data_IF_012086069277
#
_entry.id   IF_012086069277
#
_cell.length_a   1.000
_cell.length_b   1.000
_cell.length_c   1.000
_cell.angle_alpha   90.00
_cell.angle_beta   90.00
_cell.angle_gamma   90.00
#
_symmetry.space_group_name_H-M   'P 1'
#
loop_
_entity.id
_entity.type
_entity.pdbx_description
1 polymer ?
#
# COMPACT_ATOMS: atom_id res chain seq x y z
N UNK A 1 -4.26 -10.00 -10.96
CA UNK A 1 -3.90 -9.23 -10.28
C UNK A 1 -4.70 -8.14 -10.46
N UNK A 2 -5.29 -7.91 -8.91
CA UNK A 2 -6.10 -6.48 -9.36
C UNK A 2 -5.69 -5.58 -8.05
N UNK A 3 -6.59 -4.24 -7.91
CA UNK A 3 -6.11 -3.50 -6.90
C UNK A 3 -8.08 -3.31 -6.44
N UNK A 4 -8.51 -3.61 -5.58
CA UNK A 4 -9.22 -2.85 -4.73
C UNK A 4 -9.36 -1.30 -4.48
N UNK A 5 -10.46 -0.33 -4.45
CA UNK A 5 -10.46 0.70 -4.12
C UNK A 5 -10.28 1.93 -5.12
N UNK A 6 -9.71 2.78 -4.79
CA UNK A 6 -9.41 3.86 -5.50
C UNK A 6 -7.99 4.29 -5.82
N UNK A 7 -7.50 3.64 -7.22
CA UNK A 7 -5.94 3.84 -7.24
C UNK A 7 -5.37 5.24 -7.91
N UNK A 8 -4.35 5.94 -7.66
CA UNK A 8 -3.89 7.17 -7.76
C UNK A 8 -2.33 6.89 -8.23
N UNK A 9 -2.02 7.29 -9.50
CA UNK A 9 -0.87 7.76 -9.86
C UNK A 9 -0.26 9.44 -10.18
N UNK A 10 0.33 9.63 -9.70
CA UNK A 10 0.42 11.07 -10.28
C UNK A 10 1.54 11.42 -11.59
N UNK A 11 1.61 10.10 -12.27
CA UNK A 11 2.44 10.28 -13.34
C UNK A 11 1.87 9.23 -14.00
N UNK A 12 2.41 8.57 -14.74
CA UNK A 12 2.05 7.25 -15.85
C UNK A 12 1.61 6.38 -14.91
N UNK A 13 0.89 5.26 -15.66
CA UNK A 13 0.42 4.21 -15.19
C UNK A 13 0.84 3.17 -16.45
N UNK A 14 1.44 2.03 -16.06
CA UNK A 14 1.90 1.29 -17.38
C UNK A 14 1.27 -0.17 -16.81
N UNK A 15 0.37 -1.28 -17.37
CA UNK A 15 0.18 -2.86 -17.21
C UNK A 15 0.80 -3.35 -18.25
N UNK A 16 1.57 -4.23 -17.97
CA UNK A 16 2.56 -5.04 -18.45
C UNK A 16 2.30 -6.49 -17.92
N UNK A 17 2.17 -7.30 -17.95
CA UNK A 17 1.85 -8.87 -17.33
C UNK A 17 2.39 -9.80 -18.32
N UNK A 18 3.18 -10.32 -17.07
CA UNK A 18 4.14 -11.82 -17.46
C UNK A 18 3.15 -12.83 -18.73
N UNK A 19 4.04 -13.35 -19.48
CA UNK A 19 3.84 -14.26 -20.46
C UNK A 19 2.75 -15.53 -19.44
N UNK A 20 1.68 -16.22 -19.64
CA UNK A 20 1.22 -17.95 -19.57
C UNK A 20 0.54 -17.20 -18.00
N UNK A 21 0.38 -16.18 -17.39
CA UNK A 21 -0.66 -15.37 -16.58
C UNK A 21 -1.77 -14.97 -16.98
N UNK A 22 -2.97 -15.03 -16.21
CA UNK A 22 -4.00 -13.69 -16.89
C UNK A 22 -3.87 -12.72 -17.48
N UNK A 23 -4.10 -12.24 -18.61
CA UNK A 23 -3.85 -10.80 -18.92
C UNK A 23 -5.11 -9.73 -19.00
N UNK A 24 -5.09 -9.83 -17.44
CA UNK A 24 -6.35 -9.19 -17.18
C UNK A 24 -5.70 -8.00 -15.76
N UNK A 25 -6.46 -7.04 -15.82
CA UNK A 25 -6.04 -6.55 -14.33
C UNK A 25 -7.08 -5.69 -13.80
N UNK A 26 -7.68 -6.23 -12.67
CA UNK A 26 -9.08 -5.72 -12.73
C UNK A 26 -8.84 -3.95 -11.34
N UNK A 27 -9.44 -3.17 -11.48
CA UNK A 27 -8.84 -1.88 -10.80
C UNK A 27 -10.39 -1.29 -10.49
N UNK A 28 -10.48 -0.55 -8.88
CA UNK A 28 -11.08 -0.29 -8.10
C UNK A 28 -12.15 -1.90 -7.90
N UNK A 29 -12.14 -2.52 -8.56
CA UNK A 29 -12.85 -3.85 -8.00
C UNK A 29 -12.25 -5.18 -7.99
N UNK A 30 -11.76 -6.18 -6.76
CA UNK A 30 -11.10 -6.94 -7.12
C UNK A 30 -12.09 -8.15 -6.59
N UNK A 31 -11.89 -9.35 -7.48
CA UNK A 31 -12.76 -10.27 -7.64
C UNK A 31 -12.97 -11.65 -6.20
N UNK A 32 -11.90 -10.70 -5.32
CA UNK A 32 -11.90 -11.59 -4.00
C UNK A 32 -11.40 -10.50 -2.64
N UNK A 33 -11.54 -8.98 -3.37
CA UNK A 33 -11.27 -8.11 -2.61
C UNK A 33 -12.43 -7.44 -1.71
N UNK A 34 -11.86 -6.74 -0.38
CA UNK A 34 -12.45 -6.30 0.07
C UNK A 34 -13.73 -5.94 -0.02
N UNK A 35 -14.29 -5.98 -1.03
CA UNK A 35 -15.42 -5.79 -1.28
C UNK A 35 -16.45 -4.16 -0.94
N UNK A 36 -15.56 -3.26 -0.71
CA UNK A 36 -15.77 -2.14 -0.40
C UNK A 36 -15.21 -1.00 -2.21
N UNK A 37 -15.93 -1.23 -2.93
CA UNK A 37 -15.54 -0.48 -4.34
C UNK A 37 -15.74 0.64 -4.13
N UNK A 38 -15.06 1.90 -4.86
CA UNK A 38 -15.82 3.41 -4.89
C UNK A 38 -16.72 3.66 -5.76
N UNK A 39 -18.23 4.53 -5.17
CA UNK A 39 -19.10 4.47 -6.31
C UNK A 39 -18.92 4.38 -7.29
N UNK A 40 -20.25 3.72 -8.16
CA UNK A 40 -20.20 3.32 -9.57
C UNK A 40 -20.04 5.08 -10.54
N UNK A 41 -19.32 4.91 -11.12
CA UNK A 41 -18.71 6.24 -12.13
C UNK A 41 -17.99 7.14 -11.36
N UNK A 42 -17.08 6.54 -9.79
CA UNK A 42 -16.26 7.44 -9.60
C UNK A 42 -14.92 6.92 -10.84
N UNK A 43 -13.70 7.58 -10.26
CA UNK A 43 -12.34 7.40 -10.68
C UNK A 43 -12.19 6.18 -9.93
N UNK A 44 -12.02 5.18 -10.48
CA UNK A 44 -11.08 3.98 -9.76
C UNK A 44 -9.73 3.78 -10.13
N UNK A 45 -9.38 4.84 -11.65
CA UNK A 45 -7.93 5.17 -11.56
C UNK A 45 -8.32 6.56 -12.05
N UNK A 46 -7.24 7.31 -11.05
CA UNK A 46 -6.44 8.11 -11.72
C UNK A 46 -5.05 8.34 -12.22
N UNK A 47 -4.69 8.62 -13.28
CA UNK A 47 -3.23 8.90 -13.96
C UNK A 47 -3.01 10.18 -13.79
N UNK A 48 -2.34 10.94 -13.54
CA UNK A 48 -1.47 12.08 -14.09
C UNK A 48 -0.39 12.39 -15.33
N UNK A 49 -0.58 11.21 -16.23
CA UNK A 49 -0.06 11.18 -17.48
C UNK A 49 -0.62 10.00 -17.70
N UNK A 50 0.42 8.81 -18.78
CA UNK A 50 -0.04 8.08 -19.59
C UNK A 50 -0.96 6.92 -18.87
N UNK A 51 -1.55 6.39 -19.48
CA UNK A 51 -1.87 5.01 -19.17
C UNK A 51 -1.32 4.04 -20.78
N UNK A 52 -0.60 3.13 -20.43
CA UNK A 52 -0.34 2.31 -20.81
C UNK A 52 -0.52 0.99 -21.08
N UNK A 53 -1.41 -0.19 -21.49
CA UNK A 53 -1.55 -1.52 -21.63
C UNK A 53 -1.20 -2.00 -22.87
N UNK A 54 -0.28 -2.99 -21.99
CA UNK A 54 0.47 -3.98 -23.34
C UNK A 54 -0.80 -4.54 -24.15
N UNK A 55 -0.27 -5.22 -25.84
CA UNK A 55 -0.72 -5.21 -26.53
C UNK A 55 -1.46 -6.98 -25.92
N UNK A 56 -2.86 -7.49 -26.61
CA UNK A 56 -2.94 -8.33 -25.87
C UNK A 56 -3.84 -8.32 -24.22
N UNK A 57 -3.59 -7.43 -23.43
CA UNK A 57 -3.93 -7.64 -21.76
C UNK A 57 -5.09 -6.52 -22.33
N UNK A 58 -5.83 -6.34 -21.16
CA UNK A 58 -7.17 -5.44 -20.62
C UNK A 58 -7.45 -4.71 -19.33
N UNK A 59 -7.28 -3.78 -19.44
CA UNK A 59 -7.46 -3.09 -17.61
C UNK A 59 -8.72 -3.46 -17.45
N UNK A 60 -9.36 -3.29 -16.39
CA UNK A 60 -11.29 -3.77 -16.35
C UNK A 60 -11.52 -2.58 -15.31
N UNK A 61 -11.89 -1.46 -15.10
CA UNK A 61 -12.60 -0.51 -14.41
C UNK A 61 -14.02 -1.18 -13.82
N UNK A 62 -14.73 -2.31 -14.05
CA UNK A 62 -16.20 -2.92 -13.83
C UNK A 62 -15.82 -4.43 -13.18
N UNK A 63 -17.08 -5.15 -12.60
CA UNK A 63 -17.24 -6.21 -12.22
C UNK A 63 -19.14 -6.25 -11.73
N UNK A 64 -19.48 -7.12 -12.82
CA UNK A 64 -20.60 -7.31 -12.49
C UNK A 64 -21.73 -6.00 -13.12
N UNK A 65 -22.58 -5.27 -12.22
CA UNK A 65 -23.31 -4.20 -12.45
C UNK A 65 -22.73 -3.30 -12.15
N UNK A 66 -21.17 -3.06 -11.30
CA UNK A 66 -20.60 -1.62 -10.69
C UNK A 66 -19.58 -1.26 -12.00
N UNK A 67 -19.91 -0.33 -11.60
CA UNK A 67 -18.13 0.38 -13.21
C UNK A 67 -17.40 1.55 -12.57
N UNK A 68 -16.49 2.20 -12.95
CA UNK A 68 -16.09 2.73 -12.51
C UNK A 68 -15.22 3.57 -14.01
N UNK A 69 -14.51 4.99 -13.57
CA UNK A 69 -14.11 5.56 -14.52
C UNK A 69 -12.12 5.28 -14.29
N UNK A 70 -11.82 5.38 -15.73
CA UNK A 70 -10.20 5.28 -15.67
C UNK A 70 -10.14 7.10 -16.29
N UNK A 71 -9.26 7.84 -15.21
CA UNK A 71 -8.97 9.12 -15.65
C UNK A 71 -7.73 9.49 -15.83
N UNK A 72 -7.20 10.06 -17.13
CA UNK A 72 -6.08 10.59 -17.25
C UNK A 72 -5.80 11.72 -17.78
N UNK A 73 -4.71 11.96 -17.64
CA UNK A 73 -3.96 13.44 -18.01
C UNK A 73 -3.48 13.44 -19.60
N UNK A 74 -2.31 12.78 -19.90
CA UNK A 74 -1.59 12.03 -20.78
C UNK A 74 -2.57 11.25 -21.71
N UNK A 75 -1.69 10.36 -22.93
CA UNK A 75 -2.11 9.22 -23.68
C UNK A 75 -2.28 8.18 -22.93
N UNK A 76 -3.41 7.14 -23.87
CA UNK A 76 -4.19 6.36 -23.49
C UNK A 76 -3.85 4.90 -24.67
N UNK A 77 -3.26 4.38 -24.49
CA UNK A 77 -3.01 2.70 -25.71
C UNK A 77 -3.27 1.79 -24.60
N UNK A 78 -3.77 0.94 -25.95
CA UNK A 78 -4.19 -0.25 -25.58
C UNK A 78 -5.58 -0.53 -24.83
N UNK A 79 -5.99 -1.38 -24.23
CA UNK A 79 -7.42 -1.89 -23.77
C UNK A 79 -8.17 -2.10 -22.73
N UNK A 80 -9.18 -0.80 -22.30
CA UNK A 80 -9.94 -0.51 -21.36
C UNK A 80 -11.29 -1.04 -21.08
N UNK A 81 -11.48 -2.13 -20.20
CA UNK A 81 -13.21 -1.86 -20.34
C UNK A 81 -13.66 -1.57 -19.29
N UNK A 82 -14.78 -1.11 -19.01
CA UNK A 82 -16.12 -0.90 -20.14
C UNK A 82 -15.41 0.09 -20.92
N UNK A 83 -15.58 -0.19 -21.77
CA UNK A 83 -15.04 0.99 -23.17
C UNK A 83 -15.40 2.74 -23.10
N UNK A 84 -16.33 2.88 -22.03
CA UNK A 84 -17.24 4.48 -21.78
C UNK A 84 -16.22 4.72 -20.76
N UNK A 85 -15.50 3.56 -19.51
CA UNK A 85 -14.72 3.98 -18.53
C UNK A 85 -13.34 5.08 -18.71
N UNK A 86 -12.71 4.93 -19.87
CA UNK A 86 -11.69 6.03 -20.33
C UNK A 86 -12.56 7.20 -20.10
N UNK A 87 -11.56 8.28 -19.10
CA UNK A 87 -12.03 9.60 -19.69
C UNK A 87 -10.82 10.34 -19.85
N UNK A 88 -10.74 11.20 -20.43
CA UNK A 88 -9.45 12.27 -20.98
C UNK A 88 -9.51 13.52 -19.52
N UNK A 89 -8.67 13.69 -19.13
CA UNK A 89 -8.84 14.84 -18.02
C UNK A 89 -7.32 15.37 -18.08
N UNK A 90 -6.87 16.54 -18.24
CA UNK A 90 -5.77 17.08 -18.04
C UNK A 90 -5.55 17.39 -16.94
N UNK A 91 -6.58 17.65 -16.09
CA UNK A 91 -6.37 18.07 -14.26
C UNK A 91 -6.92 16.76 -13.36
N UNK A 92 -6.53 15.48 -14.30
CA UNK A 92 -7.36 14.44 -13.18
C UNK A 92 -6.62 14.04 -12.27
N UNK A 93 -5.02 14.43 -11.78
CA UNK A 93 -4.32 14.58 -10.83
C UNK A 93 -4.22 15.50 -9.92
N UNK A 94 -4.99 16.82 -10.37
CA UNK A 94 -4.59 17.50 -9.22
C UNK A 94 -4.76 17.62 -7.96
N UNK A 95 -6.04 17.08 -7.91
CA UNK A 95 -6.57 16.84 -6.30
C UNK A 95 -5.46 16.11 -5.91
N UNK A 96 -4.78 15.39 -6.10
CA UNK A 96 -3.77 14.35 -5.26
C UNK A 96 -2.21 15.17 -5.47
N UNK A 97 -1.99 15.93 -6.19
CA UNK A 97 -0.29 16.79 -6.55
C UNK A 97 0.19 16.92 -4.62
N UNK A 98 -0.77 17.78 -4.17
CA UNK A 98 -0.14 18.26 -2.82
C UNK A 98 0.20 16.85 -2.15
N UNK A 99 -0.94 15.93 -2.16
CA UNK A 99 -0.40 15.13 -1.63
C UNK A 99 0.71 14.21 -1.21
N UNK A 100 1.51 14.11 -2.11
CA UNK A 100 2.47 13.38 -2.24
C UNK A 100 3.95 13.88 -1.28
N UNK A 101 4.18 15.82 -1.02
CA UNK A 101 4.54 16.05 0.09
C UNK A 101 4.40 16.37 1.35
N UNK A 102 2.81 16.43 1.80
CA UNK A 102 2.09 15.97 2.43
C UNK A 102 2.43 14.94 3.18
N UNK A 103 2.66 13.62 3.00
CA UNK A 103 2.62 12.89 3.17
C UNK A 103 4.24 12.12 3.07
N UNK A 104 5.05 12.91 2.23
CA UNK A 104 6.41 12.87 2.63
C UNK A 104 6.82 13.52 4.38
N UNK A 105 6.01 14.69 4.45
CA UNK A 105 6.09 15.54 5.90
C UNK A 105 5.67 15.05 6.78
N UNK A 106 4.30 13.74 6.93
CA UNK A 106 3.93 13.21 7.56
C UNK A 106 4.55 12.34 8.27
N UNK A 107 4.96 11.08 6.87
CA UNK A 107 5.82 9.83 7.00
C UNK A 107 7.37 10.37 8.08
N UNK A 108 7.76 11.54 7.38
CA UNK A 108 8.84 11.90 8.51
C UNK A 108 8.47 12.20 9.80
N UNK A 109 7.53 13.08 9.88
CA UNK A 109 6.68 13.53 11.52
C UNK A 109 6.95 12.46 12.22
N UNK A 110 6.50 11.27 11.94
CA UNK A 110 5.70 9.98 12.66
C UNK A 110 7.05 9.45 12.83
N UNK A 111 7.72 9.22 12.31
CA UNK A 111 9.65 8.82 12.58
C UNK A 111 10.25 9.58 13.25
N UNK A 112 10.27 10.69 12.94
CA UNK A 112 11.03 11.26 13.54
C UNK A 112 11.05 12.60 14.76
N UNK A 113 11.38 13.17 15.95
CA UNK A 113 11.50 14.15 16.51
C UNK A 113 13.03 15.14 16.71
N UNK A 114 12.92 15.92 15.36
CA UNK A 114 13.91 16.74 14.59
C UNK A 114 15.22 15.52 14.08
N UNK A 115 16.41 15.42 14.53
CA UNK A 115 16.75 13.83 13.60
C UNK A 115 17.03 12.82 14.91
N UNK A 116 16.66 12.77 15.31
CA UNK A 116 16.31 11.72 16.48
C UNK A 116 14.83 10.63 15.96
N UNK A 117 15.33 9.47 16.28
CA UNK A 117 13.71 8.70 16.10
C UNK A 117 13.30 9.14 17.33
N UNK A 118 11.74 9.29 16.78
CA UNK A 118 10.70 9.12 17.98
C UNK A 118 10.77 8.09 18.76
N UNK A 119 10.33 8.76 20.53
CA UNK A 119 10.63 7.25 21.37
C UNK A 119 9.28 6.30 21.33
N UNK A 120 9.97 5.13 21.59
CA UNK A 120 8.74 4.01 21.12
C UNK A 120 8.18 3.66 22.35
N UNK A 121 6.88 3.74 22.32
CA UNK A 121 6.16 3.11 23.44
C UNK A 121 5.80 1.96 23.51
N UNK A 122 6.76 1.35 22.45
CA UNK A 122 6.78 -0.46 22.54
C UNK A 122 7.89 -1.05 22.48
N UNK A 123 8.62 -2.30 21.98
CA UNK A 123 9.19 -2.66 21.70
C UNK A 123 8.60 -4.05 20.94
N UNK A 124 10.20 -4.65 20.39
CA UNK A 124 10.15 -5.93 19.56
C UNK A 124 10.89 -6.30 19.32
N UNK A 125 10.44 -8.33 18.91
CA UNK A 125 11.08 -8.87 19.38
C UNK A 125 10.70 -9.75 18.00
N UNK A 126 12.05 -10.73 17.12
CA UNK A 126 12.17 -11.38 16.26
C UNK A 126 12.60 -12.55 16.44
N UNK A 127 11.90 -14.21 16.67
CA UNK A 127 12.40 -15.39 17.06
C UNK A 127 11.94 -16.25 15.90
N UNK A 128 12.56 -16.58 15.45
CA UNK A 128 12.40 -17.96 14.31
C UNK A 128 11.40 -16.95 13.21
N UNK A 129 10.21 -17.72 12.87
CA UNK A 129 9.54 -16.63 11.83
C UNK A 129 8.19 -16.03 12.44
N UNK A 130 8.45 -15.72 13.42
CA UNK A 130 7.84 -14.43 14.08
C UNK A 130 8.13 -13.14 14.30
N UNK A 131 7.88 -12.16 14.23
CA UNK A 131 8.06 -10.87 14.29
C UNK A 131 7.08 -10.22 15.49
N UNK A 132 7.56 -10.00 16.91
CA UNK A 132 6.31 -9.96 17.83
C UNK A 132 6.26 -8.19 18.41
N UNK A 133 5.35 -7.76 18.38
CA UNK A 133 5.32 -5.82 18.53
C UNK A 133 4.97 -5.89 19.88
N UNK A 134 5.00 -5.97 20.99
CA UNK A 134 4.73 -5.36 22.45
C UNK A 134 4.17 -3.83 23.06
N UNK A 135 3.59 -3.80 22.94
CA UNK A 135 2.93 -2.23 23.17
C UNK A 135 2.68 -1.83 25.10
N UNK A 136 2.78 -0.83 25.23
CA UNK A 136 2.83 -0.63 26.50
C UNK A 136 1.41 -0.96 27.63
N UNK A 137 0.64 -0.92 26.57
CA UNK A 137 -1.23 -1.09 27.22
C UNK A 137 -1.38 0.11 27.70
N UNK A 138 -0.55 1.52 27.40
CA UNK A 138 -1.39 2.65 27.59
C UNK A 138 -1.62 3.68 27.02
N UNK A 139 -0.84 3.88 26.13
CA UNK A 139 -0.70 4.88 25.04
C UNK A 139 -1.64 4.80 24.01
N UNK A 140 -1.47 5.94 23.61
CA UNK A 140 -2.70 5.86 22.43
C UNK A 140 -2.72 5.56 20.98
N UNK A 141 -1.08 5.81 20.95
CA UNK A 141 -0.12 5.67 19.97
C UNK A 141 1.17 5.03 20.21
N UNK A 142 1.18 3.52 19.47
CA UNK A 142 1.73 2.53 20.15
C UNK A 142 2.78 2.61 18.54
N UNK A 143 4.30 3.19 19.14
CA UNK A 143 5.13 3.35 18.21
C UNK A 143 6.21 2.45 18.47
N UNK A 144 6.56 1.79 17.61
CA UNK A 144 7.87 0.57 17.37
C UNK A 144 9.14 1.53 16.27
N UNK A 145 10.20 1.36 16.95
CA UNK A 145 10.94 2.14 16.38
C UNK A 145 11.76 0.57 15.80
N UNK A 146 11.61 -0.11 14.30
CA UNK A 146 12.74 -1.23 13.80
C UNK A 146 13.73 -0.69 12.83
N UNK A 147 14.77 -0.90 13.17
CA UNK A 147 15.78 -0.91 11.84
C UNK A 147 16.03 -2.36 11.73
N UNK A 148 15.26 -2.76 11.19
CA UNK A 148 15.14 -4.27 10.74
C UNK A 148 14.52 -4.29 9.24
N UNK A 149 14.69 -5.50 8.80
CA UNK A 149 13.92 -6.60 7.67
C UNK A 149 12.73 -7.01 8.24
N UNK A 150 11.43 -6.63 7.61
CA UNK A 150 10.64 -7.10 8.72
C UNK A 150 10.07 -8.32 7.74
N UNK A 151 11.30 -9.50 8.09
CA UNK A 151 11.46 -11.14 7.90
C UNK A 151 11.45 -12.14 8.90
N UNK A 152 11.26 -13.39 8.53
CA UNK A 152 12.27 -14.27 9.31
C UNK A 152 13.68 -14.34 10.41
N UNK A 153 14.06 -14.75 11.26
CA UNK A 153 15.34 -14.60 11.37
C UNK A 153 16.12 -15.89 10.23
N UNK A 154 15.62 -16.13 9.46
CA UNK A 154 16.37 -16.83 8.15
C UNK A 154 16.19 -16.91 6.77
N UNK A 155 15.62 -15.16 7.30
CA UNK A 155 15.09 -14.43 5.69
C UNK A 155 13.85 -15.50 4.86
N UNK A 156 13.42 -14.28 4.49
CA UNK A 156 12.17 -14.93 3.84
C UNK A 156 10.30 -14.74 5.05
N UNK A 157 9.25 -15.30 4.98
CA UNK A 157 8.01 -15.04 5.69
C UNK A 157 8.14 -15.00 6.99
N UNK A 158 7.83 -13.77 7.22
CA UNK A 158 7.37 -13.65 9.06
C UNK A 158 5.93 -13.71 9.11
N UNK A 159 5.80 -14.01 10.37
CA UNK A 159 4.18 -13.46 11.15
C UNK A 159 4.31 -12.40 11.72
N UNK A 160 3.65 -11.61 11.73
CA UNK A 160 3.37 -10.19 12.71
C UNK A 160 2.68 -10.68 13.68
N UNK A 161 3.14 -10.47 15.10
CA UNK A 161 1.82 -10.61 16.27
C UNK A 161 2.16 -9.53 17.19
N UNK A 162 1.02 -8.44 17.24
CA UNK A 162 1.09 -7.42 18.24
C UNK A 162 -0.53 -8.03 19.93
N UNK A 163 0.82 -7.43 20.87
CA UNK A 163 0.63 -7.70 22.53
C UNK A 163 0.12 -6.58 23.01
N UNK A 164 -0.11 -6.60 23.81
CA UNK A 164 -0.44 -4.99 25.04
C UNK A 164 -0.98 -3.88 24.18
N UNK A 165 -1.64 -4.23 22.80
CA UNK A 165 -2.31 -2.55 22.56
C UNK A 165 -3.65 -2.90 22.77
N UNK A 166 -3.51 -1.05 23.26
CA UNK A 166 -5.34 -0.99 24.06
C UNK A 166 -6.25 -1.14 22.85
N UNK A 167 -7.22 -1.02 23.23
CA UNK A 167 -8.66 -0.92 22.39
C UNK A 167 -8.48 0.40 21.61
N UNK A 168 -8.77 0.41 20.61
CA UNK A 168 -8.67 1.81 19.69
C UNK A 168 -7.85 2.63 19.66
N UNK A 169 -6.16 1.94 20.07
CA UNK A 169 -4.96 2.71 20.38
C UNK A 169 -4.81 3.04 18.71
N UNK A 170 -4.15 3.46 17.71
CA UNK A 170 -3.17 3.41 16.76
C UNK A 170 -1.90 2.70 17.13
N UNK A 171 -1.53 2.08 15.71
CA UNK A 171 -0.42 1.61 16.25
C UNK A 171 1.02 1.79 14.90
N UNK A 172 1.89 2.39 15.12
CA UNK A 172 2.58 3.42 14.12
C UNK A 172 3.95 2.22 14.43
N UNK A 173 4.11 1.72 13.37
CA UNK A 173 5.44 0.48 13.04
C UNK A 173 6.45 1.90 12.20
N UNK A 174 7.69 2.06 12.88
CA UNK A 174 8.39 3.06 11.79
C UNK A 174 9.54 2.45 11.60
N UNK A 175 9.56 1.64 10.32
CA UNK A 175 10.97 0.74 9.76
C UNK A 175 12.32 1.87 9.07
N UNK A 176 13.01 2.16 9.62
CA UNK A 176 14.37 3.33 9.32
C UNK A 176 15.31 2.57 8.53
N UNK A 177 15.75 3.16 7.59
CA UNK A 177 16.73 2.45 6.76
C UNK A 177 16.41 2.84 5.26
N UNK A 178 17.44 2.57 4.19
CA UNK A 178 17.57 3.22 2.81
C UNK A 178 16.62 2.17 1.59
N UNK A 179 17.11 0.80 2.18
CA UNK A 179 16.96 -0.35 1.66
C UNK A 179 15.99 -1.73 2.38
N UNK A 180 14.82 -1.67 2.63
CA UNK A 180 13.68 -2.78 3.12
C UNK A 180 13.19 -3.85 2.94
N UNK A 181 13.12 -5.36 2.99
CA UNK A 181 12.05 -5.71 2.68
C UNK A 181 11.20 -6.15 3.57
N UNK A 182 9.91 -6.64 3.15
CA UNK A 182 8.65 -7.27 3.91
C UNK A 182 8.24 -8.61 3.18
N UNK A 183 8.43 -9.71 4.48
CA UNK A 183 8.06 -11.37 3.70
C UNK A 183 7.28 -11.46 4.62
N UNK A 184 6.27 -11.59 4.20
CA UNK A 184 4.95 -12.43 5.25
C UNK A 184 3.97 -13.21 4.74
N UNK A 185 3.79 -14.24 5.63
CA UNK A 185 2.66 -15.23 5.51
C UNK A 185 1.12 -14.94 5.96
N UNK A 186 1.32 -13.58 6.46
CA UNK A 186 0.21 -13.87 7.65
C UNK A 186 -1.31 -13.54 7.27
N UNK A 187 -2.43 -14.37 8.06
CA UNK A 187 -3.69 -14.31 7.96
C UNK A 187 -3.99 -14.24 9.24
N UNK A 188 -4.69 -13.08 9.81
CA UNK A 188 -5.13 -13.16 11.25
C UNK A 188 -4.89 -11.92 12.23
N UNK A 189 -5.20 -10.91 12.28
CA UNK A 189 -4.73 -9.87 13.81
C UNK A 189 -5.69 -10.48 14.93
N UNK A 190 -5.18 -10.63 15.91
CA UNK A 190 -5.86 -11.08 17.18
C UNK A 190 -7.15 -9.68 17.33
N UNK A 191 -7.12 -8.60 16.81
CA UNK A 191 -8.14 -7.33 17.87
C UNK A 191 -8.92 -7.26 16.10
N UNK A 192 -9.89 -6.74 16.52
CA UNK A 192 -10.78 -6.18 15.66
C UNK A 192 -10.76 -5.06 15.71
N UNK A 193 -10.81 -4.27 14.50
CA UNK A 193 -10.28 -2.48 14.37
C UNK A 193 -8.69 -1.97 14.40
N UNK A 194 -7.69 -3.28 14.88
CA UNK A 194 -6.10 -3.05 14.50
C UNK A 194 -5.53 -3.10 13.11
N UNK A 195 -6.25 -3.74 12.11
CA UNK A 195 -5.98 -3.57 10.75
C UNK A 195 -6.12 -2.02 10.54
N UNK A 196 -7.16 -1.61 11.10
CA UNK A 196 -7.83 0.09 10.38
C UNK A 196 -6.68 1.18 11.11
N UNK A 197 -6.29 0.63 12.38
CA UNK A 197 -5.84 1.31 12.82
C UNK A 197 -3.69 1.34 12.91
N UNK A 198 -3.66 0.24 11.75
CA UNK A 198 -2.19 -0.20 11.60
C UNK A 198 -1.53 0.55 10.54
N UNK A 199 -0.30 1.54 11.05
CA UNK A 199 0.49 1.92 9.86
C UNK A 199 1.59 1.66 9.89
N UNK A 200 2.44 0.91 8.91
CA UNK A 200 3.63 0.95 8.26
C UNK A 200 4.40 1.80 7.83
N UNK A 201 5.45 2.77 8.61
CA UNK A 201 6.02 3.55 7.71
C UNK A 201 7.59 3.20 7.51
N UNK A 202 7.83 3.47 6.26
CA UNK A 202 8.82 3.74 5.74
C UNK A 202 9.70 5.19 4.67
N UNK A 203 9.93 6.48 6.44
CA UNK A 203 10.63 7.18 5.97
C UNK A 203 11.92 7.51 5.30
N UNK A 204 12.59 6.58 4.98
CA UNK A 204 13.59 7.00 4.22
C UNK A 204 14.25 5.93 3.24
N UNK A 205 13.25 5.12 2.87
CA UNK A 205 13.45 4.01 1.75
C UNK A 205 13.08 4.41 0.54
N UNK A 206 14.66 4.50 0.23
CA UNK A 206 14.50 4.32 -1.33
C UNK A 206 14.71 3.35 -2.28
N UNK A 207 14.34 2.11 -1.56
CA UNK A 207 14.16 0.81 -1.84
C UNK A 207 13.25 -0.30 -1.38
N UNK A 208 12.16 -0.09 -1.73
CA UNK A 208 11.19 -1.57 -0.52
C UNK A 208 11.07 -2.32 -1.50
N UNK A 209 10.56 -3.95 -0.93
CA UNK A 209 10.59 -4.80 -1.17
C UNK A 209 9.27 -5.87 -0.72
N UNK A 210 8.17 -5.87 -0.67
CA UNK A 210 6.98 -6.50 -0.28
C UNK A 210 6.89 -7.83 -1.43
N UNK A 211 6.67 -8.87 -0.60
CA UNK A 211 6.62 -10.14 -1.09
C UNK A 211 5.70 -11.20 0.29
N UNK A 212 5.04 -11.90 -0.14
CA UNK A 212 4.41 -12.99 0.78
C UNK A 212 3.28 -13.65 -0.65
N UNK A 213 3.23 -14.97 0.54
CA UNK A 213 2.10 -16.03 0.18
C UNK A 213 0.55 -15.64 0.91
N UNK A 214 0.65 -14.49 0.91
CA UNK A 214 -0.87 -14.08 1.59
C UNK A 214 -0.85 -12.17 1.90
N UNK A 215 -2.17 -11.88 2.34
CA UNK A 215 -2.12 -10.24 2.23
C UNK A 215 -1.46 -9.55 3.31
N UNK A 216 -1.29 -8.70 2.55
CA UNK A 216 0.00 -7.49 3.92
C UNK A 216 -1.40 -6.46 4.37
N UNK A 217 -1.82 -6.63 5.81
CA UNK A 217 -2.24 -5.95 6.43
C UNK A 217 -1.88 -4.38 7.52
N UNK A 218 -2.88 -3.79 7.00
CA UNK A 218 -2.53 -2.13 7.02
C UNK A 218 -2.40 -1.33 6.25
N UNK A 219 -2.27 0.09 6.46
CA UNK A 219 -1.14 0.83 5.80
C UNK A 219 -0.21 0.83 5.64
N UNK A 220 0.51 1.17 4.45
CA UNK A 220 1.86 1.20 4.20
C UNK A 220 2.23 2.54 3.89
N UNK A 221 2.73 3.36 4.43
CA UNK A 221 3.59 4.76 3.63
C UNK A 221 4.76 4.70 3.44
N UNK A 222 5.42 4.90 2.68
CA UNK A 222 6.73 5.14 1.62
C UNK A 222 6.99 6.51 1.45
N UNK A 223 8.12 7.13 2.43
CA UNK A 223 7.71 8.69 2.72
C UNK A 223 8.89 9.16 1.86
N UNK A 224 9.93 8.41 1.30
CA UNK A 224 10.51 9.42 -0.11
C UNK A 224 9.88 8.95 -1.05
N UNK A 225 9.97 10.74 -2.01
CA UNK A 225 9.29 10.95 -3.13
C UNK A 225 10.05 9.54 -4.36
N UNK A 226 11.33 9.64 -4.41
CA UNK A 226 12.00 9.34 -5.16
C UNK A 226 11.92 7.63 -4.69
N UNK A 227 11.36 7.28 -3.63
CA UNK A 227 11.42 5.32 -3.33
C UNK A 227 10.97 4.99 -5.20
N UNK A 228 11.60 3.05 -4.74
CA UNK A 228 10.90 2.15 -5.80
C UNK A 228 10.49 1.01 -4.47
N UNK A 229 8.80 1.04 -5.09
CA UNK A 229 8.19 -0.35 -4.20
C UNK A 229 8.00 -1.45 -5.56
N UNK A 230 8.46 -2.45 -4.51
CA UNK A 230 8.08 -3.73 -5.83
C UNK A 230 7.17 -4.96 -4.82
N UNK A 231 5.74 -4.89 -5.57
CA UNK A 231 4.88 -5.93 -4.63
C UNK A 231 5.13 -6.51 -5.61
N UNK A 232 5.32 -8.34 -4.80
CA UNK A 232 5.52 -9.74 -5.63
C UNK A 232 5.13 -11.15 -4.62
#
# INVERSE_FOLDING_TARGET
>A
AEAEGKVVTLGRFDMDKRDGVSQIYNVGIAGVGSRVPPPDGSDYLTAGGDVTIAEGERLLAEEGTHSGRVAYAGDLTGTVEPATAPRFDEDAAAPYTELRPQLTEASHCYAYDGDEHREATGTWVKTGDLMTFTGDGSSAIQIFDVDADLESEAGGNTGFVFNGIPEGATVLVNVYGSTRSVATFMGSFPNEGLRENLLWNFPDATDLSMTGPAQFEGSVLVGQPTSTTVLS
#
